data_IF_418311250256
#
_entry.id   IF_418311250256
#
_cell.length_a   1.000
_cell.length_b   1.000
_cell.length_c   1.000
_cell.angle_alpha   90.00
_cell.angle_beta   90.00
_cell.angle_gamma   90.00
#
_symmetry.space_group_name_H-M   'P 1'
#
loop_
_entity.id
_entity.type
_entity.pdbx_description
1 polymer ?
#
# COMPACT_ATOMS: atom_id res chain seq x y z
N UNK A 1 0.30 7.33 -5.98
CA UNK A 1 1.98 7.06 -5.41
C UNK A 1 2.04 7.70 -3.44
N UNK A 2 2.14 7.09 -2.64
CA UNK A 2 2.01 7.54 -1.35
C UNK A 2 3.55 7.12 -1.17
N UNK A 3 4.43 8.08 -0.74
CA UNK A 3 5.76 7.78 -0.49
C UNK A 3 6.33 8.17 1.07
N UNK A 4 6.36 7.38 1.58
CA UNK A 4 6.24 7.36 3.09
C UNK A 4 7.92 7.23 3.60
N UNK A 5 8.36 7.58 4.94
CA UNK A 5 9.22 7.06 5.31
C UNK A 5 8.73 6.56 7.21
N UNK A 6 8.54 5.49 7.22
CA UNK A 6 7.38 5.30 8.69
C UNK A 6 8.18 4.37 9.51
N UNK A 7 8.57 4.83 10.82
CA UNK A 7 8.51 3.48 11.92
C UNK A 7 7.25 3.20 12.21
N UNK A 8 6.21 3.50 11.83
CA UNK A 8 4.95 2.89 11.72
C UNK A 8 4.11 2.14 10.76
N UNK A 9 3.70 0.85 11.24
CA UNK A 9 2.96 0.17 10.29
C UNK A 9 1.73 1.00 9.55
N UNK A 10 2.11 0.56 8.04
CA UNK A 10 0.98 0.81 6.98
C UNK A 10 0.12 -0.08 6.89
N UNK A 11 -1.31 0.14 7.18
CA UNK A 11 -2.05 -0.66 7.47
C UNK A 11 -3.20 -0.33 5.77
N UNK A 12 -3.16 -1.06 5.57
CA UNK A 12 -4.70 -2.01 4.36
C UNK A 12 -5.47 -2.58 4.92
N UNK A 13 -6.62 -1.46 5.65
CA UNK A 13 -7.87 -2.37 6.33
C UNK A 13 -8.72 -2.54 5.37
N UNK A 14 -8.50 -3.87 4.37
CA UNK A 14 -9.23 -3.96 3.43
C UNK A 14 -8.96 -3.17 2.21
N UNK A 15 -10.15 -2.79 1.54
CA UNK A 15 -10.23 -1.89 0.12
C UNK A 15 -9.70 -2.53 -1.07
N UNK A 16 -9.50 -2.35 -1.87
CA UNK A 16 -9.13 -2.62 -3.31
C UNK A 16 -8.24 -1.48 -3.78
N UNK A 17 -7.55 -2.25 -5.11
CA UNK A 17 -6.86 -1.56 -6.08
C UNK A 17 -5.75 -0.39 -5.66
N UNK A 18 -5.48 -0.42 -4.23
CA UNK A 18 -4.38 0.31 -3.72
C UNK A 18 -3.20 -0.18 -3.92
N UNK A 19 -2.35 0.80 -4.09
CA UNK A 19 -0.64 0.62 -4.76
C UNK A 19 0.40 1.48 -3.49
N UNK A 20 0.69 0.31 -3.11
CA UNK A 20 2.02 0.81 -1.98
C UNK A 20 3.19 0.56 -2.36
N UNK A 21 4.04 1.64 -2.88
CA UNK A 21 5.00 1.53 -3.47
C UNK A 21 6.52 2.10 -2.75
N UNK A 22 7.60 2.27 -3.05
CA UNK A 22 8.32 3.25 -2.85
C UNK A 22 8.81 3.48 -1.56
N UNK A 23 8.03 3.00 -0.27
CA UNK A 23 8.32 3.35 1.18
C UNK A 23 9.55 2.63 2.02
N UNK A 24 9.88 3.37 2.74
CA UNK A 24 11.27 3.01 3.64
C UNK A 24 10.97 2.65 5.31
N UNK A 25 10.96 1.56 5.62
CA UNK A 25 10.46 1.16 7.20
C UNK A 25 11.93 0.74 7.68
N UNK A 26 11.92 0.96 8.66
CA UNK A 26 13.08 0.92 9.56
C UNK A 26 12.31 0.74 11.56
N UNK A 27 12.81 -0.87 11.66
CA UNK A 27 12.64 -1.15 13.04
C UNK A 27 10.98 -0.90 13.31
N UNK A 28 10.65 -1.84 12.45
CA UNK A 28 8.77 -1.61 12.73
C UNK A 28 8.46 -3.58 12.21
N UNK A 29 7.54 -3.57 12.87
CA UNK A 29 7.15 -4.85 13.08
C UNK A 29 5.08 -4.82 13.29
N UNK A 30 4.24 -5.43 12.46
CA UNK A 30 4.84 -5.57 11.14
C UNK A 30 5.47 -4.15 10.27
N UNK A 31 5.94 -4.13 9.41
CA UNK A 31 5.40 -2.97 8.49
C UNK A 31 4.87 -2.46 7.80
N UNK A 32 3.89 -3.89 6.86
CA UNK A 32 2.75 -3.36 6.28
C UNK A 32 1.61 -4.47 6.91
N UNK A 33 0.40 -4.00 7.47
CA UNK A 33 -0.34 -4.76 7.87
C UNK A 33 -2.07 -4.89 6.84
N UNK A 34 -2.22 -6.13 6.51
CA UNK A 34 -3.35 -6.13 5.15
C UNK A 34 -4.50 -7.38 5.98
N UNK A 35 -5.69 -6.51 5.97
CA UNK A 35 -6.78 -7.57 6.44
C UNK A 35 -7.79 -7.56 5.22
N UNK A 36 -8.81 -8.36 5.40
CA UNK A 36 -10.22 -8.77 4.97
C UNK A 36 -11.02 -7.90 5.57
N UNK A 37 -11.12 -7.02 6.18
CA UNK A 37 -11.94 -6.18 6.73
C UNK A 37 -13.22 -6.22 6.57
N UNK A 38 -14.28 -5.80 5.26
CA UNK A 38 -15.41 -6.21 5.33
C UNK A 38 -15.89 -7.51 4.65
N UNK A 39 -14.74 -8.20 4.76
CA UNK A 39 -15.23 -10.15 4.83
C UNK A 39 -15.65 -10.33 6.13
N UNK A 40 -15.03 -10.00 6.98
CA UNK A 40 -15.15 -10.43 8.40
C UNK A 40 -15.99 -9.42 9.16
N UNK A 41 -15.51 -8.91 10.20
CA UNK A 41 -16.16 -7.97 11.41
C UNK A 41 -17.20 -6.94 10.83
N UNK A 42 -16.44 -5.81 9.57
CA UNK A 42 -17.04 -5.15 9.11
C UNK A 42 -17.94 -5.49 8.14
N UNK A 43 -18.29 -6.57 7.62
CA UNK A 43 -19.26 -6.85 6.37
C UNK A 43 -20.97 -6.32 6.70
N UNK A 44 -21.22 -5.71 7.67
CA UNK A 44 -22.48 -4.83 7.82
C UNK A 44 -22.37 -3.44 7.27
N UNK A 45 -20.76 -3.23 6.55
CA UNK A 45 -20.73 -2.46 5.78
C UNK A 45 -21.13 -2.35 4.20
N UNK A 46 -20.86 -3.50 3.97
CA UNK A 46 -21.10 -4.13 2.68
C UNK A 46 -21.91 -3.72 1.97
N UNK A 47 -23.19 -3.82 2.50
CA UNK A 47 -24.92 -3.72 1.40
C UNK A 47 -25.09 -2.54 1.74
N UNK A 48 -24.76 -1.62 3.22
CA UNK A 48 -25.05 -0.30 3.76
C UNK A 48 -24.25 0.94 2.69
N UNK A 49 -22.79 1.19 3.68
CA UNK A 49 -22.37 2.13 3.26
C UNK A 49 -21.83 2.14 2.23
N UNK A 50 -20.78 0.66 1.58
CA UNK A 50 -20.52 0.81 0.59
C UNK A 50 -21.51 0.69 -0.59
N UNK A 51 -22.40 0.22 -0.86
CA UNK A 51 -23.61 0.31 -2.21
C UNK A 51 -23.93 1.44 -2.24
N UNK A 52 -24.54 1.96 -0.71
CA UNK A 52 -25.05 3.43 -0.93
C UNK A 52 -24.29 4.57 -1.75
N UNK A 53 -22.89 4.84 -1.42
CA UNK A 53 -21.80 5.30 -2.28
C UNK A 53 -21.77 4.99 -3.28
N UNK A 54 -21.89 3.75 -3.50
CA UNK A 54 -21.10 3.25 -4.68
C UNK A 54 -22.75 3.68 -6.37
N UNK A 55 -23.71 3.99 -5.86
CA UNK A 55 -25.07 4.15 -6.26
C UNK A 55 -25.02 5.37 -6.32
N UNK A 56 -24.54 6.58 -5.78
CA UNK A 56 -24.55 7.78 -5.52
C UNK A 56 -23.38 8.19 -6.31
N UNK A 57 -22.08 7.97 -6.60
CA UNK A 57 -21.70 8.10 -7.42
C UNK A 57 -21.82 7.42 -9.40
N UNK A 58 -21.90 8.57 -9.92
CA UNK A 58 -22.08 8.38 -11.28
C UNK A 58 -21.21 7.66 -12.04
N UNK A 59 -21.12 6.55 -12.05
CA UNK A 59 -20.11 5.81 -12.77
C UNK A 59 -20.25 5.52 -13.82
N UNK A 60 -21.31 5.52 -14.35
CA UNK A 60 -21.78 5.48 -16.05
C UNK A 60 -21.06 6.85 -16.75
N UNK A 61 -20.98 8.03 -16.39
CA UNK A 61 -20.65 8.91 -16.81
C UNK A 61 -19.65 8.31 -17.83
N UNK A 62 -19.71 8.73 -19.22
CA UNK A 62 -18.33 8.33 -20.17
C UNK A 62 -17.21 8.87 -19.90
N UNK A 63 -16.95 10.31 -19.28
CA UNK A 63 -15.74 10.50 -18.58
C UNK A 63 -15.21 9.47 -17.36
N UNK A 64 -15.54 9.21 -16.65
CA UNK A 64 -15.54 8.22 -15.15
C UNK A 64 -15.15 6.78 -16.04
N UNK A 65 -16.25 6.16 -16.66
CA UNK A 65 -16.35 4.92 -17.10
C UNK A 65 -15.02 4.58 -18.37
N UNK A 66 -14.60 6.10 -19.23
CA UNK A 66 -13.45 5.73 -19.81
C UNK A 66 -12.18 5.45 -18.53
N UNK A 67 -12.21 6.51 -17.90
CA UNK A 67 -11.05 6.55 -16.46
C UNK A 67 -11.01 5.46 -15.87
N UNK A 68 -12.00 4.74 -14.91
CA UNK A 68 -12.15 3.86 -13.94
C UNK A 68 -13.23 2.79 -14.48
N UNK A 69 -12.92 2.09 -15.62
CA UNK A 69 -13.78 0.94 -15.78
C UNK A 69 -14.29 0.21 -15.27
N UNK A 70 -13.01 -0.38 -14.44
CA UNK A 70 -12.97 -1.45 -13.40
C UNK A 70 -14.43 -0.91 -12.32
N UNK A 71 -14.84 0.66 -12.09
CA UNK A 71 -15.84 0.48 -10.96
C UNK A 71 -17.84 0.34 -11.70
N UNK A 72 -17.20 0.39 -12.89
CA UNK A 72 -18.70 -0.63 -13.93
C UNK A 72 -19.12 -1.79 -13.22
N UNK A 73 -18.32 -2.89 -13.26
CA UNK A 73 -18.40 -4.14 -12.91
C UNK A 73 -18.13 -4.17 -10.83
N UNK A 74 -18.00 -3.06 -10.29
CA UNK A 74 -17.07 -3.55 -8.95
C UNK A 74 -18.35 -4.34 -7.96
N UNK A 75 -19.10 -4.18 -7.94
CA UNK A 75 -20.52 -4.55 -7.60
C UNK A 75 -20.89 -6.02 -7.76
N UNK A 76 -20.44 -6.70 -8.79
CA UNK A 76 -19.87 -8.04 -9.32
C UNK A 76 -19.32 -8.71 -9.04
N UNK A 77 -18.22 -8.30 -8.63
CA UNK A 77 -16.74 -8.78 -8.49
C UNK A 77 -16.86 -8.67 -7.12
N UNK A 78 -17.22 -9.56 -6.24
CA UNK A 78 -16.85 -9.69 -4.94
C UNK A 78 -16.38 -8.44 -4.21
N UNK A 79 -17.37 -7.48 -4.04
CA UNK A 79 -16.81 -5.78 -3.14
C UNK A 79 -16.27 -5.96 -1.95
N UNK A 80 -16.48 -6.87 -1.12
CA UNK A 80 -16.32 -7.17 0.32
C UNK A 80 -14.75 -7.49 0.24
N UNK A 81 -14.16 -8.19 -1.05
CA UNK A 81 -12.94 -8.70 -0.99
C UNK A 81 -11.87 -7.57 -1.33
N UNK A 82 -10.58 -7.39 -0.63
CA UNK A 82 -9.67 -6.68 -0.45
C UNK A 82 -8.48 -6.84 -2.14
N UNK A 83 -9.37 -7.09 -3.11
CA UNK A 83 -8.84 -7.17 -4.45
C UNK A 83 -8.00 -6.42 -5.03
N UNK A 84 -6.59 -6.86 -5.79
CA UNK A 84 -5.95 -5.74 -6.71
C UNK A 84 -5.05 -5.00 -6.14
N UNK A 85 -4.62 -5.29 -4.69
CA UNK A 85 -3.93 -4.59 -3.99
C UNK A 85 -2.19 -4.93 -4.40
N UNK A 86 -1.52 -3.97 -4.49
CA UNK A 86 -0.07 -4.30 -5.19
C UNK A 86 0.64 -3.92 -3.91
N UNK A 87 1.71 -4.51 -3.32
CA UNK A 87 3.16 -4.17 -2.35
C UNK A 87 4.42 -4.35 -3.22
N UNK A 88 5.27 -3.15 -4.14
CA UNK A 88 6.23 -3.09 -4.31
C UNK A 88 7.20 -2.31 -4.14
N UNK A 89 8.52 -2.50 -4.20
CA UNK A 89 9.51 -1.33 -4.38
C UNK A 89 9.70 -1.04 -2.89
N UNK A 90 9.24 -1.51 -1.74
CA UNK A 90 9.25 -1.01 -0.57
C UNK A 90 11.13 -1.54 -0.08
N UNK A 91 10.94 -0.75 1.20
CA UNK A 91 12.97 -1.32 1.34
C UNK A 91 12.48 -1.53 3.13
N UNK A 92 13.01 -2.41 3.54
CA UNK A 92 12.54 -2.81 5.07
C UNK A 92 13.58 -3.04 5.80
N UNK A 93 14.39 -2.64 6.69
CA UNK A 93 15.37 -3.10 7.76
C UNK A 93 15.06 -2.77 9.39
N UNK A 94 15.35 -4.15 9.91
CA UNK A 94 14.88 -3.99 11.34
C UNK A 94 13.27 -4.00 11.49
N UNK A 95 13.30 -5.41 12.06
CA UNK A 95 11.41 -5.67 12.31
C UNK A 95 11.00 -6.64 11.03
N UNK A 96 10.00 -6.81 11.10
CA UNK A 96 8.83 -8.15 10.35
C UNK A 96 8.17 -7.09 8.77
N UNK A 97 8.51 -7.23 8.14
CA UNK A 97 7.97 -6.70 6.82
C UNK A 97 6.64 -6.86 6.61
N UNK A 98 6.30 -8.41 6.72
CA UNK A 98 5.47 -8.50 5.78
C UNK A 98 4.12 -9.31 7.35
N UNK A 99 3.01 -8.68 7.63
CA UNK A 99 1.77 -8.79 8.24
C UNK A 99 0.50 -9.25 7.51
N UNK A 100 0.86 -9.34 6.11
CA UNK A 100 -0.76 -9.64 5.56
C UNK A 100 -1.32 -11.03 6.07
N UNK A 101 -2.57 -10.49 6.52
CA UNK A 101 -3.50 -11.97 7.02
C UNK A 101 -3.72 -12.79 6.33
N UNK A 102 -3.64 -14.32 6.69
CA UNK A 102 -4.18 -15.49 5.75
C UNK A 102 -5.54 -15.12 4.87
N UNK A 103 -6.40 -14.49 5.22
CA UNK A 103 -7.46 -14.22 4.51
C UNK A 103 -7.78 -13.38 3.48
N UNK A 104 -6.69 -12.03 3.54
CA UNK A 104 -6.35 -11.35 2.48
C UNK A 104 -4.75 -11.75 1.35
N UNK A 105 -4.35 -12.98 1.36
CA UNK A 105 -2.79 -13.21 0.92
C UNK A 105 -3.50 -13.55 -0.39
N UNK A 106 -4.81 -14.32 -0.79
CA UNK A 106 -4.80 -14.33 -2.41
C UNK A 106 -5.04 -13.15 -2.91
N UNK A 107 -5.02 -11.84 -2.54
CA UNK A 107 -5.90 -10.90 -2.76
C UNK A 107 -4.68 -9.57 -2.99
N UNK A 108 -3.38 -10.36 -2.42
CA UNK A 108 -2.63 -8.95 -2.74
C UNK A 108 -1.05 -9.61 -3.34
N UNK A 109 -0.29 -8.89 -4.10
CA UNK A 109 0.91 -9.00 -4.71
C UNK A 109 1.76 -8.13 -3.92
N UNK A 110 2.72 -8.80 -3.31
CA UNK A 110 3.98 -8.88 -2.98
C UNK A 110 5.23 -9.10 -3.51
N UNK A 111 6.06 -7.82 -4.26
CA UNK A 111 6.34 -8.48 -5.44
C UNK A 111 7.54 -7.13 -5.22
N UNK A 112 9.20 -7.28 -5.87
CA UNK A 112 10.46 -6.67 -5.57
C UNK A 112 10.47 -5.34 -4.38
N UNK A 113 10.20 -6.10 -3.23
CA UNK A 113 10.41 -5.28 -2.02
C UNK A 113 11.76 -5.96 -1.82
N UNK A 114 12.45 -4.74 -0.94
CA UNK A 114 14.00 -5.14 -0.30
C UNK A 114 13.88 -5.27 1.16
N UNK A 115 13.85 -6.39 1.84
CA UNK A 115 14.06 -6.85 3.33
C UNK A 115 15.50 -7.15 3.49
N UNK A 116 16.02 -6.66 4.52
CA UNK A 116 17.58 -6.90 4.54
C UNK A 116 17.85 -6.25 5.97
N UNK A 117 19.14 -6.86 6.38
CA UNK A 117 19.57 -6.36 7.78
C UNK A 117 20.64 -5.16 7.29
N UNK A 118 20.91 -4.90 6.34
CA UNK A 118 21.54 -3.59 5.60
C UNK A 118 20.97 -3.53 4.26
N UNK A 119 20.05 -2.95 4.02
CA UNK A 119 19.25 -1.75 3.13
C UNK A 119 20.20 -0.83 2.34
N UNK A 120 21.61 -0.34 2.79
CA UNK A 120 22.81 0.35 2.33
C UNK A 120 22.19 1.67 2.64
N UNK A 121 22.16 2.50 3.87
CA UNK A 121 21.29 3.82 4.35
C UNK A 121 22.47 4.24 3.90
N UNK A 122 23.27 5.60 3.59
CA UNK A 122 23.78 6.66 3.28
C UNK A 122 23.47 7.64 4.26
N UNK A 123 22.16 7.89 4.75
CA UNK A 123 21.73 9.02 6.12
C UNK A 123 21.36 7.59 7.14
N UNK A 124 21.05 8.75 8.40
CA UNK A 124 20.98 7.84 9.75
C UNK A 124 19.29 8.11 9.66
N UNK A 125 19.08 6.89 9.54
CA UNK A 125 17.27 7.41 10.38
C UNK A 125 17.36 7.57 11.60
N UNK A 126 16.25 8.20 12.37
CA UNK A 126 15.30 8.73 11.58
C UNK A 126 15.20 10.31 10.56
N UNK A 127 16.20 10.73 10.50
CA UNK A 127 16.81 11.88 10.18
C UNK A 127 16.91 12.28 8.92
N UNK A 128 17.28 10.96 8.31
CA UNK A 128 17.45 10.81 6.98
C UNK A 128 17.27 9.30 6.60
N UNK A 129 16.94 8.69 5.78
CA UNK A 129 16.24 7.64 5.22
C UNK A 129 16.82 7.59 3.62
N UNK A 130 17.75 8.58 3.18
CA UNK A 130 18.42 8.31 1.67
C UNK A 130 19.62 6.93 1.66
N UNK A 131 19.45 6.00 0.79
CA UNK A 131 20.16 5.27 0.39
C UNK A 131 21.37 5.37 -0.48
N UNK A 132 22.43 4.52 -0.78
CA UNK A 132 23.54 4.85 -1.04
C UNK A 132 23.29 4.24 -2.55
N UNK A 133 23.92 4.86 -3.69
CA UNK A 133 23.83 5.05 -4.81
C UNK A 133 23.78 3.36 -5.26
N UNK A 134 24.19 2.71 -4.58
CA UNK A 134 24.64 0.91 -4.87
C UNK A 134 23.68 0.22 -4.15
N UNK A 135 22.48 1.27 -3.77
CA UNK A 135 21.56 0.35 -2.53
C UNK A 135 21.30 -0.65 -3.65
N UNK A 136 21.27 -2.44 -2.87
CA UNK A 136 19.90 -3.60 -3.93
C UNK A 136 18.85 -3.06 -4.12
N UNK A 137 17.83 -2.05 -3.45
CA UNK A 137 16.65 -1.41 -3.31
C UNK A 137 16.64 -0.54 -4.89
N UNK A 138 17.68 -0.30 -5.03
CA UNK A 138 17.78 0.47 -6.94
C UNK A 138 17.71 -0.42 -8.01
N UNK A 139 18.14 -1.86 -7.81
CA UNK A 139 17.81 -2.56 -8.76
C UNK A 139 16.80 -3.54 -8.98
N UNK A 140 16.01 -3.39 -7.33
CA UNK A 140 14.59 -3.99 -7.70
C UNK A 140 13.84 -2.48 -8.27
N UNK A 141 13.71 -1.10 -8.68
CA UNK A 141 13.06 -0.24 -9.11
C UNK A 141 12.69 0.89 -7.91
N UNK A 142 13.74 0.53 -6.65
CA UNK A 142 12.85 1.85 -5.73
C UNK A 142 13.67 2.99 -6.06
N UNK A 143 12.76 3.56 -6.41
CA UNK A 143 13.30 5.27 -6.26
C UNK A 143 13.91 6.36 -5.10
N UNK A 144 14.54 7.29 -5.42
CA UNK A 144 14.94 7.45 -4.37
C UNK A 144 14.01 9.06 -3.72
N UNK A 145 13.73 8.73 -1.94
CA UNK A 145 12.92 9.57 -1.67
C UNK A 145 13.70 11.16 -1.57
N UNK A 146 12.54 11.58 -2.33
CA UNK A 146 12.47 13.02 -2.11
C UNK A 146 12.47 13.96 -0.43
N UNK A 147 13.68 13.71 0.36
CA UNK A 147 13.82 14.35 1.33
C UNK A 147 13.27 15.64 1.34
N UNK A 148 13.96 16.49 0.30
CA UNK A 148 13.08 17.86 0.27
C UNK A 148 11.95 18.30 -0.14
N UNK A 149 11.31 17.48 -0.60
CA UNK A 149 9.95 17.42 -1.05
C UNK A 149 8.48 17.24 -0.04
N UNK A 150 9.04 16.50 1.04
CA UNK A 150 8.35 15.67 2.10
C UNK A 150 8.17 16.82 3.05
N UNK A 151 7.31 16.46 4.35
CA UNK A 151 7.02 16.84 5.53
C UNK A 151 6.53 18.53 5.26
N UNK A 152 6.34 19.19 6.61
CA UNK A 152 5.87 20.45 6.67
C UNK A 152 7.27 21.61 5.81
N UNK A 153 6.90 22.16 4.86
CA UNK A 153 7.78 23.44 4.41
C UNK A 153 7.95 24.58 5.41
N UNK A 154 8.97 25.18 5.87
CA UNK A 154 9.28 25.81 6.75
C UNK A 154 10.04 27.25 5.72
#
# INVERSE_FOLDING_TARGET
MTTSASSTTTVIGGGRDCVFENNVYVDCTPCVHVDARAMNWAAYHVATTMKQRLDEMPIQDPVRARKYPELLTLWEDDPAAPKGNIIRYNVSQGGDFNGVREDAERFVVLTANLVADDVGFSGRPPHSFALRRDSPARALGFEAIPEDRIGPQH
#
